data_IF_304799738908
#
_entry.id   IF_304799738908
#
_cell.length_a   1.000
_cell.length_b   1.000
_cell.length_c   1.000
_cell.angle_alpha   90.00
_cell.angle_beta   90.00
_cell.angle_gamma   90.00
#
_symmetry.space_group_name_H-M   'P 1'
#
loop_
_entity.id
_entity.type
_entity.pdbx_description
1 polymer ?
#
# COMPACT_ATOMS: atom_id res chain seq x y z
N UNK A 1 -4.55 17.05 -14.27
CA UNK A 1 -4.06 16.40 -14.06
C UNK A 1 -3.18 16.73 -13.29
N UNK A 2 -3.18 17.32 -12.13
CA UNK A 2 -2.24 16.90 -10.99
C UNK A 2 -3.19 16.68 -10.33
N UNK A 3 -4.37 16.35 -10.34
CA UNK A 3 -5.24 15.73 -8.95
C UNK A 3 -4.55 14.54 -8.58
N UNK A 4 -4.51 13.62 -10.19
CA UNK A 4 -3.73 12.17 -9.34
C UNK A 4 -2.57 12.55 -9.17
N UNK A 5 -1.73 13.31 -9.40
CA UNK A 5 -0.14 13.30 -8.30
C UNK A 5 -0.02 13.87 -7.06
N UNK A 6 -1.08 14.98 -6.88
CA UNK A 6 -1.56 15.19 -5.58
C UNK A 6 -2.02 13.76 -4.73
N UNK A 7 -2.80 13.36 -5.19
CA UNK A 7 -3.78 11.99 -3.89
C UNK A 7 -2.22 11.16 -3.95
N UNK A 8 -1.40 10.66 -4.93
CA UNK A 8 -0.21 9.82 -4.66
C UNK A 8 0.59 10.76 -3.67
N UNK A 9 1.12 12.09 -3.66
CA UNK A 9 1.71 12.82 -3.48
C UNK A 9 1.53 12.88 -1.42
N UNK A 10 0.06 12.61 -1.25
CA UNK A 10 -0.55 12.16 0.35
C UNK A 10 -0.43 10.87 0.41
N UNK A 11 -0.36 10.40 -0.17
CA UNK A 11 -0.54 8.27 -0.18
C UNK A 11 0.88 8.35 0.30
N UNK A 12 2.06 8.71 -0.64
CA UNK A 12 3.40 8.57 0.30
C UNK A 12 3.80 8.96 1.60
N UNK A 13 3.25 10.45 1.58
CA UNK A 13 3.55 11.46 3.00
C UNK A 13 3.06 10.85 3.96
N UNK A 14 1.64 9.93 3.93
CA UNK A 14 1.44 9.30 5.06
C UNK A 14 2.01 7.78 5.15
N UNK A 15 2.60 6.75 4.38
CA UNK A 15 2.86 5.96 4.39
C UNK A 15 4.06 6.55 4.89
N UNK A 16 4.94 7.48 4.88
CA UNK A 16 6.48 7.85 5.55
C UNK A 16 5.72 8.22 6.78
N UNK A 17 4.71 8.61 7.53
CA UNK A 17 4.72 8.69 8.50
C UNK A 17 3.68 7.94 9.71
N UNK A 18 3.51 6.87 8.89
CA UNK A 18 3.01 5.28 9.38
C UNK A 18 4.85 4.83 10.05
N UNK A 19 5.60 5.06 8.81
CA UNK A 19 6.54 4.39 8.74
C UNK A 19 7.26 4.81 10.09
N UNK A 20 7.48 6.27 10.47
CA UNK A 20 7.88 6.92 11.32
C UNK A 20 7.13 6.31 12.76
N UNK A 21 5.90 6.13 12.68
CA UNK A 21 5.20 5.61 13.90
C UNK A 21 5.14 4.43 14.62
N UNK A 22 5.99 3.19 13.10
CA UNK A 22 5.93 2.33 13.71
C UNK A 22 4.54 1.34 13.26
N UNK A 23 4.06 1.53 12.20
CA UNK A 23 2.75 1.09 12.03
C UNK A 23 2.63 0.82 10.22
N UNK A 24 4.07 0.60 9.91
CA UNK A 24 4.09 0.50 8.02
C UNK A 24 5.22 -0.67 8.24
N UNK A 25 5.06 -1.80 7.31
CA UNK A 25 5.87 -2.64 7.46
C UNK A 25 6.49 -2.73 5.49
N UNK A 26 7.48 -3.40 5.14
CA UNK A 26 7.83 -4.13 3.74
C UNK A 26 8.15 -5.46 4.04
N UNK A 27 8.28 -5.62 2.77
CA UNK A 27 8.97 -7.53 2.37
C UNK A 27 8.15 -8.23 2.43
N UNK A 28 7.90 -8.98 1.53
CA UNK A 28 6.55 -9.90 1.45
C UNK A 28 6.59 -10.57 2.38
N UNK A 29 7.21 -11.68 2.72
CA UNK A 29 7.11 -12.20 3.65
C UNK A 29 6.70 -11.74 5.11
N UNK A 30 6.97 -10.55 5.72
CA UNK A 30 6.31 -9.70 7.01
C UNK A 30 5.01 -9.44 6.52
N UNK A 31 4.80 -8.71 5.09
CA UNK A 31 3.28 -8.36 4.56
C UNK A 31 2.46 -9.59 5.04
N UNK A 32 2.74 -10.86 4.15
CA UNK A 32 2.07 -11.95 4.18
C UNK A 32 2.07 -12.46 5.95
N UNK A 33 2.78 -12.03 7.14
CA UNK A 33 2.53 -12.42 8.32
C UNK A 33 1.25 -11.92 8.72
N UNK A 34 1.75 -10.10 8.21
CA UNK A 34 0.69 -9.55 9.07
C UNK A 34 -0.66 -10.17 8.11
N UNK A 35 -1.26 -10.27 7.21
CA UNK A 35 -2.13 -10.76 6.24
C UNK A 35 -2.47 -11.75 7.22
N UNK A 36 -1.84 -12.80 7.23
CA UNK A 36 -2.01 -13.88 7.77
C UNK A 36 -2.33 -13.99 9.76
N UNK A 37 -1.87 -13.24 10.26
CA UNK A 37 -2.54 -13.03 11.98
C UNK A 37 -3.37 -11.72 12.12
N UNK A 38 -3.68 -11.24 11.00
CA UNK A 38 -5.11 -9.83 11.26
C UNK A 38 -4.21 -8.65 11.37
N UNK A 39 -3.35 -8.68 11.19
CA UNK A 39 -2.75 -7.38 11.55
C UNK A 39 -2.43 -6.57 10.51
N UNK A 40 -2.84 -6.75 9.49
CA UNK A 40 -2.97 -5.85 8.25
C UNK A 40 -4.25 -5.17 7.96
N UNK A 41 -4.09 -3.87 7.62
CA UNK A 41 -5.37 -2.59 7.45
C UNK A 41 -5.47 -2.35 6.38
N UNK A 42 -4.22 -2.41 5.37
CA UNK A 42 -3.96 -1.96 3.81
C UNK A 42 -2.64 -2.53 3.38
N UNK A 43 -2.83 -3.07 2.71
CA UNK A 43 -1.27 -3.35 1.76
C UNK A 43 -2.10 -2.50 0.33
N UNK A 44 -0.80 -2.03 -0.19
CA UNK A 44 -0.42 -0.90 -1.50
C UNK A 44 0.66 -1.88 -1.78
N UNK A 45 0.49 -2.10 -3.34
CA UNK A 45 1.55 -3.05 -4.07
C UNK A 45 1.87 -1.71 -5.14
N UNK A 46 3.38 -1.74 -5.39
CA UNK A 46 3.88 -1.30 -6.92
C UNK A 46 3.05 -1.03 -7.82
N UNK A 47 2.49 -0.82 -8.40
CA UNK A 47 2.03 -0.65 -10.55
C UNK A 47 3.48 -1.78 -11.01
N UNK A 48 4.55 -0.90 -10.79
CA UNK A 48 5.58 -2.01 -11.70
C UNK A 48 6.51 -3.43 -10.65
N UNK A 49 5.60 -3.46 -9.41
CA UNK A 49 6.21 -4.62 -8.60
C UNK A 49 6.25 -6.23 -9.59
N UNK A 50 6.39 -7.28 -9.52
CA UNK A 50 6.75 -8.39 -10.34
C UNK A 50 5.66 -8.65 -10.34
N UNK A 51 5.21 -9.75 -11.57
CA UNK A 51 4.10 -10.22 -11.48
C UNK A 51 3.94 -11.36 -10.35
N UNK A 52 5.12 -11.73 -9.93
CA UNK A 52 5.19 -13.22 -8.59
C UNK A 52 4.91 -12.25 -7.82
N UNK A 53 5.18 -11.37 -7.27
CA UNK A 53 5.06 -10.33 -6.21
C UNK A 53 3.79 -10.03 -6.22
N UNK A 54 2.78 -9.18 -7.32
CA UNK A 54 1.44 -8.94 -7.14
C UNK A 54 0.33 -9.84 -6.50
N UNK A 55 0.92 -11.24 -7.31
CA UNK A 55 0.00 -12.61 -7.43
C UNK A 55 0.33 -13.13 -6.01
N UNK A 56 1.40 -13.16 -5.46
CA UNK A 56 1.54 -13.89 -4.41
C UNK A 56 1.10 -12.75 -2.84
N UNK A 57 1.28 -11.92 -3.28
CA UNK A 57 0.41 -10.89 -2.14
C UNK A 57 -1.01 -10.71 -2.78
N UNK A 58 -1.80 -10.51 -3.81
CA UNK A 58 -3.19 -10.87 -3.72
C UNK A 58 -3.97 -11.58 -3.43
N UNK A 59 -2.94 -12.90 -3.86
CA UNK A 59 -3.67 -13.87 -3.22
C UNK A 59 -3.92 -14.00 -1.95
N UNK A 60 -2.58 -13.91 -1.00
CA UNK A 60 -3.11 -13.65 0.69
C UNK A 60 -4.06 -12.97 0.81
N UNK A 61 -4.49 -12.13 0.84
CA UNK A 61 -5.19 -10.43 0.29
C UNK A 61 -6.63 -11.76 0.46
N UNK A 62 -6.97 -11.91 -0.99
CA UNK A 62 -8.01 -12.58 -1.21
C UNK A 62 -8.08 -13.80 0.29
N UNK A 63 -7.31 -14.77 0.07
CA UNK A 63 -7.21 -16.24 1.23
C UNK A 63 -7.75 -14.97 3.09
N UNK A 64 -7.61 -14.07 3.02
CA UNK A 64 -8.15 -13.80 4.65
C UNK A 64 -8.43 -12.85 4.58
N UNK A 65 -9.13 -11.89 3.18
CA UNK A 65 -10.03 -11.07 3.50
C UNK A 65 -9.21 -9.13 3.48
N UNK A 66 -8.04 -9.24 3.05
CA UNK A 66 -7.47 -7.90 3.97
C UNK A 66 -7.64 -7.00 2.10
N UNK A 67 -7.94 -6.00 2.43
CA UNK A 67 -7.71 -4.64 1.34
C UNK A 67 -6.27 -4.64 0.89
N UNK A 68 -6.89 -4.02 -0.43
CA UNK A 68 -5.16 -4.53 -0.94
C UNK A 68 -5.37 -3.50 -2.33
N UNK A 69 -4.92 -2.63 -2.64
CA UNK A 69 -4.84 -1.79 -3.72
C UNK A 69 -3.17 -1.78 -4.64
N UNK A 70 -3.38 -1.84 -5.95
CA UNK A 70 -2.12 -1.94 -6.64
C UNK A 70 -2.03 -0.16 -7.11
N UNK A 71 -0.91 0.18 -6.80
CA UNK A 71 -1.05 2.07 -7.10
C UNK A 71 0.27 2.36 -6.55
N UNK A 72 1.06 3.37 -7.58
CA UNK A 72 2.38 4.00 -7.14
C UNK A 72 3.37 3.49 -7.62
N UNK A 73 4.86 3.48 -7.65
CA UNK A 73 5.91 2.94 -8.12
C UNK A 73 7.11 2.25 -7.02
N UNK A 74 7.78 1.05 -7.36
CA UNK A 74 8.76 0.72 -6.29
C UNK A 74 9.45 1.57 -5.82
N UNK A 75 9.95 2.37 -6.47
CA UNK A 75 10.94 3.79 -6.30
C UNK A 75 10.06 5.02 -5.25
N UNK A 76 9.00 5.57 -5.43
CA UNK A 76 8.09 6.39 -4.20
C UNK A 76 8.23 5.86 -3.29
N UNK A 77 7.37 4.37 -3.31
CA UNK A 77 7.06 3.61 -2.08
C UNK A 77 8.55 2.98 -1.36
N UNK A 78 9.63 3.13 -2.05
CA UNK A 78 10.95 2.75 -1.60
C UNK A 78 11.10 4.30 -0.61
N UNK A 79 11.03 5.30 -1.06
CA UNK A 79 11.53 6.71 -0.75
C UNK A 79 10.49 6.64 0.56
N UNK A 80 9.16 6.62 0.67
CA UNK A 80 8.27 6.41 1.69
C UNK A 80 8.86 5.77 2.64
N UNK A 81 9.49 4.52 2.59
CA UNK A 81 9.78 3.55 3.34
C UNK A 81 11.46 3.69 4.20
N UNK A 82 12.08 5.05 3.21
CA UNK A 82 13.55 4.88 3.74
C UNK A 82 13.70 4.07 3.44
N UNK A 83 13.83 3.56 2.05
CA UNK A 83 14.09 2.74 1.15
C UNK A 83 14.81 2.81 -0.58
N UNK A 84 15.51 2.53 -1.50
CA UNK A 84 15.74 2.54 -2.60
C UNK A 84 14.52 1.94 -3.24
N UNK A 85 13.93 1.16 -3.22
CA UNK A 85 13.00 0.70 -3.95
C UNK A 85 12.09 -0.29 -2.78
N UNK A 86 10.88 -0.53 -2.79
CA UNK A 86 9.81 -1.15 -2.39
C UNK A 86 9.00 -1.44 -2.91
N UNK A 87 8.33 -2.98 -2.98
CA UNK A 87 7.37 -3.40 -4.27
C UNK A 87 5.92 -3.51 -3.20
N UNK A 88 6.45 -3.16 -1.80
CA UNK A 88 5.16 -3.10 -1.93
C UNK A 88 4.62 -2.89 -0.32
N UNK A 89 3.93 -2.14 0.65
CA UNK A 89 3.38 -1.90 2.16
C UNK A 89 2.71 -2.40 2.43
N UNK A 90 2.71 -2.62 4.15
CA UNK A 90 1.24 -3.17 4.78
C UNK A 90 1.44 -2.03 6.06
N UNK A 91 0.28 -1.43 5.88
CA UNK A 91 -0.22 -0.60 6.86
C UNK A 91 -0.99 -0.88 8.19
N UNK A 92 -0.24 -1.01 9.16
CA UNK A 92 -0.68 -2.09 10.85
C UNK A 92 -1.70 -1.42 12.08
N UNK A 93 -2.30 0.24 10.74
CA UNK A 93 -2.88 0.75 11.32
C UNK A 93 -4.35 1.06 11.35
N UNK A 94 -5.61 1.01 11.99
CA UNK A 94 -6.56 1.17 11.23
C UNK A 94 -6.57 3.28 11.02
N UNK A 95 -6.46 4.25 12.03
CA UNK A 95 -6.44 5.71 11.16
C UNK A 95 -5.69 5.53 9.99
N UNK A 96 -4.32 5.20 10.16
CA UNK A 96 -3.56 5.49 9.03
C UNK A 96 -4.32 5.08 7.64
N UNK A 97 -4.26 3.79 7.82
CA UNK A 97 -5.15 3.08 6.36
C UNK A 97 -6.16 3.39 6.05
N UNK A 98 -7.06 4.25 6.78
CA UNK A 98 -8.39 4.87 6.34
C UNK A 98 -7.61 6.08 5.74
N UNK A 99 -7.04 6.70 6.58
CA UNK A 99 -6.44 7.99 5.34
C UNK A 99 -6.04 7.79 3.98
N UNK A 100 -4.89 6.79 4.10
CA UNK A 100 -4.45 6.50 2.60
C UNK A 100 -5.47 6.04 1.97
N UNK A 101 -6.19 5.24 2.16
CA UNK A 101 -7.03 4.63 1.24
C UNK A 101 -8.44 5.77 1.43
N UNK A 102 -8.43 6.24 1.32
CA UNK A 102 -9.33 7.51 0.88
C UNK A 102 -8.76 8.45 -0.04
N UNK A 103 -7.18 8.16 -0.27
CA UNK A 103 -6.70 9.00 -1.12
C UNK A 103 -6.19 7.77 -2.30
N UNK A 104 -6.25 6.67 -2.05
CA UNK A 104 -5.79 6.05 -2.99
C UNK A 104 -7.41 5.77 -4.03
N UNK A 105 -8.74 5.68 -3.30
CA UNK A 105 -9.72 5.81 -3.92
C UNK A 105 -9.67 7.16 -4.89
N UNK A 106 -9.78 8.22 -4.47
CA UNK A 106 -9.60 9.13 -5.28
C UNK A 106 -8.79 9.24 -6.46
N UNK A 107 -7.78 8.69 -6.04
CA UNK A 107 -6.45 8.49 -7.14
C UNK A 107 -7.58 7.52 -8.36
N UNK A 108 -7.82 6.66 -7.98
CA UNK A 108 -8.44 5.62 -8.89
C UNK A 108 -9.86 5.84 -9.57
N UNK A 109 -10.17 6.71 -9.19
CA UNK A 109 -11.03 7.62 -9.34
C UNK A 109 -12.13 7.08 -9.86
N UNK A 110 -12.47 7.40 -9.66
CA UNK A 110 -13.36 7.14 -10.49
C UNK A 110 -13.96 5.74 -10.99
N UNK A 111 -13.29 5.64 -11.91
CA UNK A 111 -13.65 4.94 -12.50
C UNK A 111 -13.78 3.81 -11.99
N UNK A 112 -14.10 3.45 -11.44
CA UNK A 112 -14.17 2.23 -11.58
C UNK A 112 -15.26 2.25 -10.38
N UNK A 113 -15.44 2.38 -10.28
CA UNK A 113 -16.25 2.43 -9.48
C UNK A 113 -17.49 1.98 -9.97
N UNK A 114 -17.40 1.67 -10.41
CA UNK A 114 -18.16 1.59 -10.87
C UNK A 114 -18.99 0.87 -10.94
#
# INVERSE_FOLDING_TARGET
MQKMGDCMKKVYSLVGLAKRAGMAVCGEDLIKDCIRYGKSHLIIIAEDASDNTKKSITNSCKYYGASCYIAGTKEDLGHAMGKSHNAAVCITDAGFAKSIENHLQRNTNGGETL
#
